data_IF_051618713493
#
_entry.id   IF_051618713493
#
_cell.length_a   1.000
_cell.length_b   1.000
_cell.length_c   1.000
_cell.angle_alpha   90.00
_cell.angle_beta   90.00
_cell.angle_gamma   90.00
#
_symmetry.space_group_name_H-M   'P 1'
#
loop_
_entity.id
_entity.type
_entity.pdbx_description
1 polymer ?
#
# COMPACT_ATOMS: atom_id res chain seq x y z
N UNK A 1 -3.47 0.45 11.05
CA UNK A 1 -2.83 0.06 9.05
C UNK A 1 -3.77 -1.18 8.73
N UNK A 2 -5.24 -1.41 9.53
CA UNK A 2 -5.50 -2.96 9.07
C UNK A 2 -5.48 -3.28 7.46
N UNK A 3 -6.44 -2.69 6.62
CA UNK A 3 -6.74 -2.75 5.11
C UNK A 3 -5.33 -3.16 4.31
N UNK A 4 -4.43 -2.00 4.92
CA UNK A 4 -2.84 -2.33 3.63
C UNK A 4 -2.53 -3.36 4.25
N UNK A 5 -2.08 -3.82 5.48
CA UNK A 5 -1.51 -5.07 6.11
C UNK A 5 -2.35 -6.26 5.29
N UNK A 6 -3.32 -6.52 5.33
CA UNK A 6 -4.32 -7.56 4.63
C UNK A 6 -3.84 -7.59 3.10
N UNK A 7 -3.93 -6.49 2.79
CA UNK A 7 -3.46 -6.53 0.97
C UNK A 7 -2.09 -7.25 0.51
N UNK A 8 -1.26 -6.74 1.52
CA UNK A 8 -0.17 -6.80 1.30
C UNK A 8 0.09 -8.59 1.14
N UNK A 9 -0.02 -9.30 2.54
CA UNK A 9 -0.69 -10.31 2.93
C UNK A 9 -0.96 -11.59 2.17
N UNK A 10 -2.39 -10.96 1.59
CA UNK A 10 -2.82 -11.31 0.49
C UNK A 10 -2.43 -11.70 -0.72
N UNK A 11 -1.47 -10.31 -0.94
CA UNK A 11 -0.76 -10.53 -2.30
C UNK A 11 0.40 -11.07 -2.52
N UNK A 12 0.89 -11.45 -1.48
CA UNK A 12 2.22 -12.46 -1.05
C UNK A 12 1.53 -14.12 -1.00
N UNK A 13 0.27 -14.14 -0.64
CA UNK A 13 -0.29 -15.07 -0.82
C UNK A 13 -0.08 -15.87 -2.06
N UNK A 14 -0.87 -15.15 -2.98
CA UNK A 14 -0.64 -15.39 -4.51
C UNK A 14 0.22 -15.19 -5.41
N UNK A 15 1.48 -14.90 -5.06
CA UNK A 15 2.97 -14.38 -5.67
C UNK A 15 2.47 -13.06 -6.01
N UNK A 16 1.83 -12.04 -6.18
CA UNK A 16 1.66 -10.77 -6.25
C UNK A 16 1.89 -9.90 -5.55
N UNK A 17 3.04 -8.74 -5.53
CA UNK A 17 3.56 -8.12 -4.74
C UNK A 17 2.32 -6.60 -4.85
N UNK A 18 2.07 -5.95 -3.71
CA UNK A 18 1.43 -5.24 -3.42
C UNK A 18 2.56 -3.73 -3.45
N UNK A 19 2.42 -3.06 -4.65
CA UNK A 19 3.55 -2.18 -4.65
C UNK A 19 3.37 -0.34 -4.26
N UNK A 20 2.39 -0.58 -3.66
CA UNK A 20 2.40 0.58 -3.09
C UNK A 20 0.85 1.43 -2.47
N UNK A 21 0.57 1.81 -1.35
CA UNK A 21 -0.71 2.15 -1.00
C UNK A 21 -0.60 3.61 -1.26
N UNK A 22 -1.61 4.19 -2.57
CA UNK A 22 -1.24 6.09 -2.47
C UNK A 22 -2.80 6.23 -2.12
N UNK A 23 -2.35 7.17 -1.55
CA UNK A 23 -3.92 8.11 -1.00
C UNK A 23 -3.75 9.52 -2.17
N UNK A 24 -4.55 9.86 -2.54
CA UNK A 24 -4.55 11.12 -3.33
C UNK A 24 -5.53 12.05 -3.26
N UNK A 25 -5.87 13.42 -3.58
CA UNK A 25 -6.64 14.40 -2.99
C UNK A 25 -5.46 15.57 -3.15
N UNK A 26 -6.30 16.89 -3.36
CA UNK A 26 -6.12 18.20 -3.65
C UNK A 26 -5.09 17.78 -4.28
N UNK A 27 -4.86 17.99 -5.36
CA UNK A 27 -3.95 17.58 -6.56
C UNK A 27 -2.12 17.30 -6.06
N UNK A 28 -2.61 16.46 -4.81
CA UNK A 28 -1.27 15.92 -3.78
C UNK A 28 -1.79 14.36 -4.00
N UNK A 29 -0.71 13.70 -3.59
CA UNK A 29 -0.19 12.26 -3.17
C UNK A 29 0.35 11.67 -1.97
N UNK A 30 0.39 10.71 -1.27
CA UNK A 30 1.00 10.24 0.12
C UNK A 30 1.16 8.78 -0.65
N UNK A 31 2.62 8.78 -0.64
CA UNK A 31 2.85 7.23 -0.83
C UNK A 31 3.05 6.47 -0.06
N UNK A 32 2.56 5.20 0.78
CA UNK A 32 2.82 4.38 1.85
C UNK A 32 3.98 3.60 1.82
N UNK A 33 4.93 3.44 0.44
CA UNK A 33 6.23 3.13 0.06
C UNK A 33 6.93 4.25 0.75
N UNK A 34 6.68 5.21 0.08
CA UNK A 34 8.01 6.16 0.14
C UNK A 34 7.85 6.83 2.11
N UNK A 35 6.68 6.73 2.88
CA UNK A 35 6.90 6.38 4.01
C UNK A 35 7.05 5.67 5.02
N UNK A 36 7.44 4.72 4.49
CA UNK A 36 8.03 3.43 5.31
C UNK A 36 6.97 2.55 6.03
N UNK A 37 5.72 3.18 5.51
CA UNK A 37 4.39 2.50 5.90
C UNK A 37 3.43 1.00 5.38
N UNK A 38 4.25 0.54 3.95
CA UNK A 38 4.34 -0.45 3.92
C UNK A 38 4.99 -1.46 4.34
#
# INVERSE_FOLDING_TARGET
MALTRRLVDAGRLIGVDVLDHMVIGDGRYVSFRERGWL
#
